data_IF_223406340843
#
_entry.id   IF_223406340843
#
_cell.length_a   1.000
_cell.length_b   1.000
_cell.length_c   1.000
_cell.angle_alpha   90.00
_cell.angle_beta   90.00
_cell.angle_gamma   90.00
#
_symmetry.space_group_name_H-M   'P 1'
#
loop_
_entity.id
_entity.type
_entity.pdbx_description
1 polymer ?
#
# COMPACT_ATOMS: atom_id res chain seq x y z
N UNK A 1 -17.15 -2.23 -26.10
CA UNK A 1 -16.91 -1.62 -24.97
C UNK A 1 -17.04 -2.66 -23.46
N UNK A 2 -17.60 -4.00 -23.63
CA UNK A 2 -17.56 -4.10 -22.03
C UNK A 2 -15.97 -4.72 -22.06
N UNK A 3 -15.37 -5.15 -23.25
CA UNK A 3 -14.44 -6.29 -22.68
C UNK A 3 -12.80 -5.69 -22.25
N UNK A 4 -13.06 -4.32 -23.28
CA UNK A 4 -11.74 -3.72 -22.62
C UNK A 4 -11.58 -3.15 -20.98
N UNK A 5 -12.73 -2.74 -20.72
CA UNK A 5 -13.42 -2.00 -18.89
C UNK A 5 -13.17 -3.56 -18.12
N UNK A 6 -13.31 -4.73 -18.84
CA UNK A 6 -13.30 -5.88 -18.03
C UNK A 6 -11.55 -6.60 -17.84
N UNK A 7 -11.01 -6.41 -19.30
CA UNK A 7 -9.51 -5.77 -19.20
C UNK A 7 -8.82 -5.36 -18.14
N UNK A 8 -9.12 -3.95 -18.22
CA UNK A 8 -8.29 -2.96 -17.00
C UNK A 8 -8.91 -2.98 -16.06
N UNK A 9 -9.81 -3.70 -15.17
CA UNK A 9 -10.38 -4.31 -14.51
C UNK A 9 -9.47 -5.22 -13.34
N UNK A 10 -9.36 -6.26 -14.48
CA UNK A 10 -8.26 -7.27 -14.15
C UNK A 10 -6.83 -6.51 -13.54
N UNK A 11 -6.28 -6.14 -14.73
CA UNK A 11 -5.26 -5.27 -14.84
C UNK A 11 -5.11 -4.32 -13.73
N UNK A 12 -5.96 -3.58 -13.22
CA UNK A 12 -5.74 -2.62 -12.11
C UNK A 12 -5.98 -3.68 -10.92
N UNK A 13 -7.08 -4.73 -10.61
CA UNK A 13 -6.66 -5.65 -9.78
C UNK A 13 -5.30 -6.92 -9.32
N UNK A 14 -4.82 -6.75 -10.36
CA UNK A 14 -3.31 -7.59 -10.43
C UNK A 14 -2.32 -6.31 -10.15
N UNK A 15 -2.27 -4.90 -10.64
CA UNK A 15 -1.29 -3.98 -10.14
C UNK A 15 -1.65 -3.99 -8.64
N UNK A 16 -2.83 -3.56 -8.22
CA UNK A 16 -2.88 -3.28 -6.87
C UNK A 16 -2.64 -4.35 -5.62
N UNK A 17 -3.20 -5.84 -5.91
CA UNK A 17 -2.37 -7.27 -5.49
C UNK A 17 -0.88 -6.61 -5.56
N UNK A 18 0.28 -6.96 -6.84
CA UNK A 18 1.43 -7.01 -6.34
C UNK A 18 2.14 -5.61 -5.60
N UNK A 19 1.41 -4.95 -6.12
CA UNK A 19 1.65 -3.37 -4.90
C UNK A 19 2.00 -3.95 -3.73
N UNK A 20 0.21 -3.72 -2.97
CA UNK A 20 0.00 -4.71 -1.35
C UNK A 20 1.52 -5.76 -1.34
N UNK A 21 1.52 -6.61 -1.82
CA UNK A 21 2.32 -7.50 -1.82
C UNK A 21 4.18 -7.13 -1.57
N UNK A 22 4.31 -6.27 -2.89
CA UNK A 22 5.39 -5.54 -2.84
C UNK A 22 6.03 -4.62 -1.18
N UNK A 23 4.76 -4.18 -0.78
CA UNK A 23 4.83 -3.58 0.39
C UNK A 23 4.83 -4.46 1.61
N UNK A 24 4.03 -5.45 1.83
CA UNK A 24 3.92 -6.30 2.72
C UNK A 24 5.28 -7.38 3.27
N UNK A 25 5.86 -7.36 1.96
CA UNK A 25 7.25 -8.01 1.66
C UNK A 25 8.42 -7.17 2.05
N UNK A 26 8.28 -5.82 1.84
CA UNK A 26 9.41 -4.68 1.88
C UNK A 26 10.46 -4.98 1.04
N UNK A 27 9.90 -4.84 0.01
CA UNK A 27 10.57 -5.91 -1.59
C UNK A 27 11.84 -4.86 -1.60
N UNK A 28 13.10 -5.47 -1.44
CA UNK A 28 14.13 -4.91 -1.32
C UNK A 28 14.99 -4.03 -0.66
N UNK A 29 14.12 -4.37 0.67
CA UNK A 29 14.66 -3.05 1.91
C UNK A 29 14.40 -1.80 1.36
N UNK A 30 13.59 -1.49 0.40
CA UNK A 30 13.28 0.15 -0.45
C UNK A 30 12.35 0.95 0.77
N UNK A 31 11.34 0.04 1.38
CA UNK A 31 10.50 1.13 2.40
C UNK A 31 11.44 1.13 3.45
N UNK A 32 12.41 0.66 4.03
CA UNK A 32 13.06 1.00 5.34
C UNK A 32 14.26 2.10 4.56
N UNK A 33 14.44 2.38 3.32
CA UNK A 33 15.37 3.31 3.15
C UNK A 33 14.97 4.64 2.48
N UNK A 34 13.58 4.65 1.93
CA UNK A 34 12.84 5.63 2.04
C UNK A 34 12.09 5.86 3.51
N UNK A 35 12.39 5.28 4.45
CA UNK A 35 11.91 5.60 5.85
C UNK A 35 12.81 6.49 6.52
N UNK A 36 14.07 5.68 5.82
CA UNK A 36 15.64 6.44 6.69
C UNK A 36 15.57 7.42 6.19
N UNK A 37 15.19 7.45 4.94
CA UNK A 37 15.51 9.17 4.12
C UNK A 37 14.71 10.33 4.57
N UNK A 38 13.37 9.98 4.64
CA UNK A 38 12.51 10.73 5.17
C UNK A 38 12.71 11.53 6.34
N UNK A 39 12.88 9.92 7.41
CA UNK A 39 13.13 10.20 8.92
C UNK A 39 15.12 11.36 8.75
N UNK A 40 15.75 10.93 8.08
CA UNK A 40 16.87 12.28 7.85
C UNK A 40 16.35 13.44 7.42
N UNK A 41 15.77 13.66 6.64
CA UNK A 41 15.30 14.88 6.31
C UNK A 41 14.01 15.82 7.41
N UNK A 42 13.45 15.05 8.33
CA UNK A 42 12.88 15.43 9.54
C UNK A 42 13.69 15.80 10.25
N UNK A 43 14.66 15.11 10.76
CA UNK A 43 15.86 15.05 11.61
C UNK A 43 16.20 16.55 11.24
N UNK A 44 16.43 17.37 9.78
CA UNK A 44 16.90 18.58 9.42
C UNK A 44 15.97 19.59 10.09
N UNK A 45 14.53 18.83 9.48
CA UNK A 45 13.77 20.04 9.70
C UNK A 45 13.13 20.17 11.69
N UNK A 46 13.64 19.35 12.34
CA UNK A 46 13.69 19.16 13.81
C UNK A 46 15.18 20.27 14.34
N UNK A 47 15.95 20.86 13.55
CA UNK A 47 16.74 21.96 13.78
C UNK A 47 16.02 23.38 13.91
N UNK A 48 14.89 23.60 13.04
CA UNK A 48 14.20 24.49 13.06
C UNK A 48 13.12 24.69 14.50
N UNK A 49 12.75 25.52 15.29
CA UNK A 49 11.85 25.83 16.00
C UNK A 49 10.26 25.70 14.97
N UNK A 50 9.19 25.25 15.59
CA UNK A 50 8.44 24.72 17.05
C UNK A 50 9.25 23.19 16.56
N UNK A 51 9.58 22.57 16.12
CA UNK A 51 10.19 21.16 15.49
C UNK A 51 10.97 20.69 16.41
N UNK A 52 12.12 21.10 17.32
CA UNK A 52 12.88 20.99 18.13
C UNK A 52 12.53 20.91 19.59
N UNK A 53 11.63 20.83 19.76
CA UNK A 53 10.19 20.48 21.29
C UNK A 53 9.94 19.37 21.24
N UNK A 54 10.12 18.86 20.11
CA UNK A 54 9.30 17.28 19.66
C UNK A 54 9.98 16.14 20.66
N UNK A 55 9.29 15.36 21.68
CA UNK A 55 10.40 14.55 22.17
C UNK A 55 11.00 13.48 21.62
N UNK A 56 11.93 12.57 22.19
CA UNK A 56 12.79 12.07 20.73
C UNK A 56 12.24 11.01 21.69
N UNK A 57 11.13 10.52 20.89
CA UNK A 57 10.99 8.72 21.20
C UNK A 57 11.84 8.01 20.27
N UNK A 58 12.30 7.40 20.61
CA UNK A 58 13.41 5.61 20.40
C UNK A 58 13.06 5.97 19.09
N UNK A 59 14.48 6.52 18.16
CA UNK A 59 13.96 6.28 16.82
C UNK A 59 14.03 5.00 16.00
N UNK A 60 14.47 4.02 16.80
CA UNK A 60 14.52 2.55 16.25
C UNK A 60 12.98 2.03 16.40
N UNK A 61 12.38 2.70 17.53
CA UNK A 61 10.80 2.34 17.63
C UNK A 61 10.04 2.85 16.94
N UNK A 62 10.12 3.74 16.31
CA UNK A 62 9.12 4.70 15.59
C UNK A 62 9.36 3.87 14.45
N UNK A 63 10.69 3.72 13.46
CA UNK A 63 11.27 2.61 12.78
C UNK A 63 10.38 1.38 12.06
N UNK A 64 10.84 0.71 13.28
CA UNK A 64 9.72 -0.38 13.45
C UNK A 64 8.47 -0.68 13.30
N UNK A 65 7.76 0.83 13.93
CA UNK A 65 6.54 0.61 14.16
C UNK A 65 5.78 1.36 12.52
N UNK A 66 6.77 2.37 11.85
CA UNK A 66 5.92 2.38 10.56
C UNK A 66 6.22 1.41 9.64
N UNK A 67 7.36 0.70 9.92
CA UNK A 67 7.55 -0.42 8.43
C UNK A 67 6.65 -1.64 8.93
N UNK A 68 6.50 -1.49 10.12
CA UNK A 68 4.72 -2.42 10.76
C UNK A 68 3.61 -2.28 9.80
N UNK A 69 3.47 -0.26 9.69
CA UNK A 69 2.24 -0.09 9.54
C UNK A 69 2.05 0.07 8.03
N UNK A 70 3.53 -0.06 7.38
CA UNK A 70 3.69 -0.05 5.98
C UNK A 70 2.97 -1.35 5.11
N UNK A 71 4.19 -2.68 6.07
CA UNK A 71 3.72 -4.01 5.78
C UNK A 71 1.74 -4.75 6.34
N UNK A 72 1.39 -3.53 7.16
CA UNK A 72 0.43 -3.80 7.28
C UNK A 72 -0.74 -3.37 6.14
N UNK A 73 -0.65 -1.97 5.85
CA UNK A 73 -1.74 -1.56 4.67
C UNK A 73 -0.80 -2.58 3.07
N UNK A 74 0.43 -2.66 2.80
CA UNK A 74 0.42 -3.27 1.77
C UNK A 74 -0.34 -5.15 1.84
N UNK A 75 -0.74 -6.19 3.12
CA UNK A 75 -1.34 -7.20 3.35
C UNK A 75 -3.03 -6.24 3.18
N UNK A 76 -3.23 -5.69 3.12
CA UNK A 76 -4.89 -4.97 3.23
C UNK A 76 -5.04 -4.68 1.40
N UNK A 77 -3.94 -4.35 0.88
CA UNK A 77 -3.92 -3.50 -0.04
C UNK A 77 -3.97 -5.09 -1.39
N UNK A 78 -2.92 -6.08 -0.60
CA UNK A 78 -2.54 -7.21 -1.35
C UNK A 78 -4.12 -8.38 -1.11
N UNK A 79 -4.93 -7.96 -0.26
CA UNK A 79 -6.28 -8.94 -0.07
C UNK A 79 -7.36 -7.98 -0.97
N UNK A 80 -6.99 -7.05 -0.87
CA UNK A 80 -8.41 -6.53 -1.96
C UNK A 80 -7.92 -6.53 -3.25
N UNK A 81 -7.16 -6.42 -3.30
CA UNK A 81 -6.56 -7.18 -5.14
C UNK A 81 -7.08 -8.65 -5.03
N UNK A 82 -6.97 -9.56 -4.78
CA UNK A 82 -7.40 -10.58 -4.59
C UNK A 82 -8.74 -10.97 -4.23
N UNK A 83 -9.49 -10.06 -3.59
CA UNK A 83 -10.89 -10.52 -3.12
C UNK A 83 -11.42 -9.82 -4.57
N UNK A 84 -11.11 -8.84 -5.53
CA UNK A 84 -11.53 -7.73 -6.00
C UNK A 84 -11.42 -9.09 -7.88
N UNK A 85 -10.23 -9.69 -8.02
CA UNK A 85 -9.56 -10.74 -8.70
C UNK A 85 -11.12 -11.81 -8.48
N UNK A 86 -11.37 -12.27 -7.09
CA UNK A 86 -12.39 -13.32 -7.36
C UNK A 86 -13.49 -12.89 -7.42
N UNK A 87 -14.11 -11.43 -7.31
CA UNK A 87 -15.45 -11.06 -7.15
C UNK A 87 -15.71 -11.11 -9.14
N UNK A 88 -14.70 -10.22 -9.47
CA UNK A 88 -14.07 -10.33 -11.41
C UNK A 88 -14.57 -12.06 -12.17
N UNK A 89 -13.89 -12.67 -11.42
CA UNK A 89 -13.88 -13.89 -11.53
C UNK A 89 -15.28 -14.47 -11.51
N UNK A 90 -16.05 -14.53 -10.69
CA UNK A 90 -16.90 -15.01 -10.46
C UNK A 90 -18.39 -14.68 -11.32
N UNK A 91 -18.33 -13.22 -11.49
CA UNK A 91 -19.11 -12.17 -11.90
C UNK A 91 -18.97 -12.74 -13.69
N UNK A 92 -17.80 -12.80 -14.25
CA UNK A 92 -17.57 -13.10 -15.36
C UNK A 92 -18.03 -14.80 -15.60
N UNK A 93 -18.16 -15.56 -14.69
CA UNK A 93 -18.40 -17.30 -14.58
C UNK A 93 -20.52 -17.33 -14.72
N UNK A 94 -20.46 -16.32 -13.27
CA UNK A 94 -22.25 -16.46 -13.74
C UNK A 94 -23.14 -15.66 -14.56
N UNK A 95 -21.93 -14.85 -15.17
CA UNK A 95 -23.27 -14.12 -16.44
C UNK A 95 -23.89 -13.14 -15.63
N UNK A 96 -23.78 -12.48 -14.45
CA UNK A 96 -24.44 -11.02 -13.55
C UNK A 96 -23.53 -10.13 -14.31
N UNK A 97 -24.64 -9.14 -14.17
CA UNK A 97 -23.94 -7.99 -14.95
C UNK A 97 -23.16 -7.29 -13.51
N UNK A 98 -21.78 -6.65 -13.57
CA UNK A 98 -21.04 -6.27 -12.94
C UNK A 98 -21.77 -5.11 -12.13
N UNK A 99 -21.92 -5.24 -10.64
CA UNK A 99 -22.28 -4.76 -9.96
C UNK A 99 -22.21 -2.61 -10.60
N UNK A 100 -22.98 -2.34 -10.81
CA UNK A 100 -22.85 -0.93 -11.89
C UNK A 100 -22.99 0.36 -10.42
N UNK A 101 -21.79 0.93 -9.84
CA UNK A 101 -21.72 1.81 -8.97
C UNK A 101 -22.47 2.87 -9.58
N UNK A 102 -23.63 3.25 -9.65
CA UNK A 102 -24.11 4.51 -9.87
C UNK A 102 -23.81 5.22 -8.11
#
# INVERSE_FOLDING_TARGET
>A
METWRFAAAVMMSLTMGLIGVALATNFRGVTEWHMRRSMATASVLRRVPPWRWLPDAQYDKRLARFVLLERVIGVIFAAAGVMFLIVLVYGGLSGEPMPSSR
#
